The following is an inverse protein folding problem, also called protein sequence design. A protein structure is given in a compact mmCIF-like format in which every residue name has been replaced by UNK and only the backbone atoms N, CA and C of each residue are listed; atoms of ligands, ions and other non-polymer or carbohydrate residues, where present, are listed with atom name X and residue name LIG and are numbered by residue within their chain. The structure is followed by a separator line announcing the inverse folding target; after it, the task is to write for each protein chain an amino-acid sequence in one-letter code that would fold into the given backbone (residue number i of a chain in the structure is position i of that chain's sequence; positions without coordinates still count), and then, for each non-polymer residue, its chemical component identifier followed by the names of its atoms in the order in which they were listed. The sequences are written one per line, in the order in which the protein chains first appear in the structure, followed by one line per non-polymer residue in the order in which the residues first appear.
data_IF_298472381030
#
_entry.id   IF_298472381030
#
_cell.length_a   1.000
_cell.length_b   1.000
_cell.length_c   1.000
_cell.angle_alpha   90.00
_cell.angle_beta   90.00
_cell.angle_gamma   90.00
#
_symmetry.space_group_name_H-M   'P 1'
#
loop_
_entity.id
_entity.type
_entity.pdbx_description
1 polymer ?
#
# COMPACT_ATOMS: atom_id res chain seq x y z
N UNK A 1 -19.48 -17.89 7.24
CA UNK A 1 -18.58 -16.70 5.68
C UNK A 1 -18.51 -15.76 6.02
N UNK A 2 -17.26 -14.69 6.30
CA UNK A 2 -17.01 -13.30 6.70
C UNK A 2 -17.09 -12.46 5.20
N UNK A 3 -18.12 -12.15 5.62
CA UNK A 3 -18.61 -11.11 4.15
C UNK A 3 -17.97 -9.53 4.54
N UNK A 4 -17.14 -9.08 3.35
CA UNK A 4 -16.64 -8.15 3.52
C UNK A 4 -15.94 -6.88 4.61
N UNK A 5 -15.23 -7.50 4.83
CA UNK A 5 -14.07 -6.31 5.76
C UNK A 5 -13.82 -4.95 4.91
N UNK A 6 -13.78 -4.41 4.14
CA UNK A 6 -13.55 -3.23 3.18
C UNK A 6 -14.39 -3.47 1.88
N UNK A 7 -15.29 -1.87 2.01
CA UNK A 7 -15.40 -1.28 0.64
C UNK A 7 -15.27 -1.18 -0.25
N UNK A 8 -15.77 -1.00 -1.82
CA UNK A 8 -14.67 -0.15 -2.79
C UNK A 8 -14.11 1.10 -2.27
N UNK A 9 -14.95 2.10 -1.36
CA UNK A 9 -13.93 3.21 -1.12
C UNK A 9 -13.04 2.67 -0.41
N UNK A 10 -12.80 2.22 0.53
CA UNK A 10 -11.40 1.76 1.11
C UNK A 10 -10.51 1.20 0.32
N UNK A 11 -10.62 0.65 -0.70
CA UNK A 11 -9.69 0.09 -2.01
C UNK A 11 -9.15 1.13 -2.59
N UNK A 12 -10.49 2.13 -2.92
CA UNK A 12 -9.99 3.44 -3.88
C UNK A 12 -9.27 4.70 -2.83
N UNK A 13 -9.62 4.37 -1.72
CA UNK A 13 -8.53 5.59 -1.02
C UNK A 13 -7.34 4.92 -0.61
N UNK A 14 -7.21 3.46 -0.50
CA UNK A 14 -5.82 2.70 -0.33
C UNK A 14 -5.01 3.21 -1.27
N UNK A 15 -5.73 2.33 -3.01
CA UNK A 15 -4.76 2.48 -4.24
C UNK A 15 -4.61 3.86 -4.41
N UNK A 16 -4.97 4.87 -4.04
CA UNK A 16 -4.54 6.83 -4.08
C UNK A 16 -3.54 7.16 -3.29
N UNK A 17 -3.70 6.58 -2.04
CA UNK A 17 -2.95 6.63 -1.21
C UNK A 17 -1.17 6.20 -1.47
N UNK A 18 -1.39 4.78 -1.66
CA UNK A 18 -0.16 3.88 -2.45
C UNK A 18 0.26 4.90 -3.29
N UNK A 19 -0.56 5.72 -4.47
CA UNK A 19 -0.19 6.13 -5.28
C UNK A 19 0.90 7.62 -4.39
N UNK A 20 0.68 8.04 -3.71
CA UNK A 20 1.07 8.95 -3.47
C UNK A 20 2.55 9.09 -2.32
N UNK A 21 2.84 8.10 -2.23
CA UNK A 21 3.91 7.33 -1.04
C UNK A 21 4.63 6.41 -2.07
N UNK A 22 4.56 5.95 -3.11
CA UNK A 22 5.40 5.17 -3.49
C UNK A 22 5.25 5.42 -5.13
N UNK A 23 6.44 5.97 -5.49
CA UNK A 23 7.01 6.17 -7.38
C UNK A 23 6.20 5.15 -8.08
N UNK A 24 6.91 4.20 -8.13
CA UNK A 24 6.09 2.73 -8.50
C UNK A 24 5.49 1.75 -7.89
N UNK A 25 3.97 1.76 -7.43
CA UNK A 25 3.62 0.91 -7.03
C UNK A 25 3.09 -0.68 -7.65
N UNK A 26 3.48 -0.57 -9.13
CA UNK A 26 2.92 -2.13 -9.90
C UNK A 26 4.44 -2.86 -9.51
N UNK A 27 5.50 -1.89 -9.23
CA UNK A 27 7.30 -2.83 -9.22
C UNK A 27 7.28 -2.53 -7.60
N UNK A 28 6.25 -2.19 -6.86
CA UNK A 28 6.31 -2.30 -5.53
C UNK A 28 5.28 -3.85 -5.18
N UNK A 29 4.11 -3.69 -5.29
CA UNK A 29 3.29 -4.88 -5.36
C UNK A 29 4.01 -6.12 -5.81
N UNK A 30 4.81 -6.08 -7.27
CA UNK A 30 5.37 -7.10 -7.59
C UNK A 30 6.45 -7.85 -6.51
N UNK A 31 7.19 -6.87 -6.04
CA UNK A 31 8.41 -7.67 -5.24
C UNK A 31 7.62 -8.30 -4.06
N UNK A 32 6.58 -8.11 -3.72
CA UNK A 32 6.12 -8.79 -2.54
C UNK A 32 4.47 -8.95 -2.38
N UNK A 33 4.32 -9.68 -4.01
CA UNK A 33 3.50 -10.90 -4.09
C UNK A 33 4.02 -11.42 -5.02
N UNK A 34 3.32 -12.91 -5.32
CA UNK A 34 3.57 -13.73 -6.58
C UNK A 34 2.63 -13.47 -7.52
N UNK A 35 1.99 -12.45 -7.60
CA UNK A 35 0.82 -11.96 -8.77
C UNK A 35 1.68 -11.43 -10.04
N UNK A 36 1.01 -12.25 -11.21
CA UNK A 36 1.29 -11.33 -12.20
C UNK A 36 1.39 -9.75 -12.56
N UNK A 37 2.01 -9.16 -12.84
CA UNK A 37 1.85 -7.62 -13.44
C UNK A 37 0.58 -7.22 -14.10
N UNK A 38 -0.07 -8.22 -14.63
CA UNK A 38 -1.69 -7.57 -15.28
C UNK A 38 -2.60 -7.66 -13.94
N UNK A 39 -2.75 -8.70 -13.12
CA UNK A 39 -2.96 -8.56 -11.89
C UNK A 39 -3.03 -7.81 -11.02
N UNK A 40 -2.00 -7.15 -11.35
CA UNK A 40 -1.22 -5.80 -9.73
C UNK A 40 -2.08 -4.84 -10.90
N UNK A 41 -1.68 -4.56 -11.85
CA UNK A 41 -2.10 -3.36 -13.11
C UNK A 41 -4.01 -3.38 -12.63
N UNK A 42 -4.43 -4.37 -13.44
CA UNK A 42 -6.21 -4.04 -13.33
C UNK A 42 -6.63 -4.16 -11.74
N UNK A 43 -5.87 -4.34 -10.71
CA UNK A 43 -6.01 -4.11 -8.92
C UNK A 43 -6.22 -2.83 -8.94
N UNK A 44 -5.14 -1.81 -9.48
CA UNK A 44 -4.43 -0.86 -9.40
C UNK A 44 -5.28 0.48 -10.24
N UNK A 45 -5.81 -0.12 -11.43
CA UNK A 45 -7.14 0.18 -12.11
C UNK A 45 -8.84 0.19 -11.58
N UNK A 46 -8.60 -1.19 -10.93
CA UNK A 46 -10.13 -0.81 -10.35
C UNK A 46 -10.92 -1.87 -10.95
N UNK A 47 -9.87 -2.62 -11.96
CA UNK A 47 -10.82 -3.04 -12.97
C UNK A 47 -11.39 -4.20 -12.31
N UNK A 48 -12.38 -5.66 -12.51
CA UNK A 48 -12.60 -6.59 -11.87
C UNK A 48 -11.48 -7.82 -11.70
N UNK A 49 -10.80 -8.53 -10.60
CA UNK A 49 -10.56 -9.46 -10.45
C UNK A 49 -10.73 -10.52 -9.49
N UNK A 50 -9.91 -11.44 -9.15
CA UNK A 50 -10.80 -12.69 -8.27
C UNK A 50 -10.32 -12.15 -6.83
N UNK A 51 -11.46 -12.29 -6.49
CA UNK A 51 -11.91 -11.68 -4.70
C UNK A 51 -10.86 -11.86 -3.76
N UNK A 52 -9.93 -12.98 -3.92
CA UNK A 52 -9.00 -13.23 -3.25
C UNK A 52 -7.90 -12.42 -3.43
N UNK A 53 -7.74 -12.23 -4.68
CA UNK A 53 -6.02 -11.80 -5.06
C UNK A 53 -6.67 -10.07 -4.53
N UNK A 54 -7.88 -9.65 -4.93
CA UNK A 54 -8.33 -8.29 -3.79
C UNK A 54 -7.78 -8.02 -2.54
N UNK A 55 -7.84 -8.96 -2.06
CA UNK A 55 -7.92 -9.30 -0.52
C UNK A 55 -6.45 -9.32 -0.50
N UNK A 56 -5.93 -9.94 -1.09
CA UNK A 56 -4.81 -10.29 -0.68
C UNK A 56 -3.27 -8.84 -1.21
N UNK A 57 -4.08 -8.30 -2.25
CA UNK A 57 -3.87 -6.93 -2.96
C UNK A 57 -3.77 -5.73 -2.06
N UNK A 58 -4.91 -5.83 -1.66
CA UNK A 58 -5.35 -5.15 -0.42
C UNK A 58 -4.52 -4.36 0.65
N UNK A 59 -4.38 -6.28 1.38
CA UNK A 59 -3.67 -5.96 2.56
C UNK A 59 -2.20 -5.82 2.33
N UNK A 60 -1.25 -6.29 1.63
CA UNK A 60 -0.07 -5.61 0.44
C UNK A 60 0.36 -4.18 0.81
N UNK A 61 -1.08 -3.79 0.10
CA UNK A 61 -0.89 -2.17 0.36
C UNK A 61 -1.06 -1.69 1.50
N UNK A 62 -1.79 -1.95 2.49
CA UNK A 62 -1.89 -1.36 3.84
C UNK A 62 -0.27 -1.95 4.78
N UNK A 63 0.51 -2.90 4.35
CA UNK A 63 1.50 -3.32 4.76
C UNK A 63 2.71 -2.01 4.46
N UNK A 64 2.68 -1.67 3.09
CA UNK A 64 3.46 -0.51 2.26
C UNK A 64 3.34 0.77 2.97
N UNK A 65 1.60 0.69 2.95
CA UNK A 65 1.69 2.32 3.83
C UNK A 65 1.81 2.48 5.06
N UNK A 66 2.04 1.47 5.73
CA UNK A 66 2.01 1.77 7.41
C UNK A 66 3.78 1.83 7.42
N UNK A 67 4.57 0.61 6.56
CA UNK A 67 5.99 0.45 6.72
C UNK A 67 6.65 1.78 6.63
N UNK A 68 6.20 2.43 5.25
CA UNK A 68 6.25 4.05 4.85
C UNK A 68 5.74 5.22 6.17
N UNK A 69 5.03 5.08 6.81
CA UNK A 69 4.81 5.92 8.07
C UNK A 69 5.31 5.93 8.76
N UNK A 70 5.55 4.58 9.50
CA UNK A 70 6.87 4.18 10.07
C UNK A 70 8.41 4.57 9.98
N UNK A 71 8.74 5.06 8.77
CA UNK A 71 9.70 5.47 8.34
C UNK A 71 9.67 6.63 8.39
N UNK A 72 8.85 7.43 8.12
CA UNK A 72 8.42 8.70 8.22
C UNK A 72 8.52 9.35 9.83
N UNK A 73 8.18 8.55 10.27
CA UNK A 73 8.25 9.10 11.98
C UNK A 73 9.45 8.94 12.52
N UNK A 74 10.26 7.66 11.79
CA UNK A 74 11.65 7.42 12.43
C UNK A 74 12.61 8.59 12.16
N UNK A 75 12.86 9.01 11.06
CA UNK A 75 13.00 10.07 10.41
C UNK A 75 13.00 11.60 11.27
N UNK A 76 11.12 11.59 11.16
CA UNK A 76 11.24 12.78 12.10
C UNK A 76 12.10 12.57 13.67
N UNK A 77 12.41 11.74 14.47
CA UNK A 77 12.57 11.26 15.66
C UNK A 77 14.45 11.75 15.49
N UNK A 78 14.91 10.80 14.90
CA UNK A 78 16.21 11.33 13.86
C UNK A 78 16.59 12.69 14.07
N UNK A 79 15.44 13.48 13.35
CA UNK A 79 15.86 14.66 12.73
C UNK A 79 16.00 16.00 14.05
N UNK A 80 14.69 15.85 14.94
CA UNK A 80 14.05 16.28 16.07
C UNK A 80 15.85 16.09 17.47
N UNK A 81 16.08 14.80 17.42
CA UNK A 81 17.34 14.63 18.27
C UNK A 81 18.59 15.17 17.49
N UNK A 82 19.04 15.65 16.26
CA UNK A 82 19.97 16.35 15.45
C UNK A 82 19.98 17.97 15.85
N UNK A 83 18.42 18.38 15.69
CA UNK A 83 18.43 19.86 15.76
C UNK A 83 18.41 20.05 17.65
N UNK A 84 18.01 19.16 18.42
CA UNK A 84 17.76 19.68 20.03
C UNK A 84 19.45 19.49 20.56
N UNK A 85 20.44 19.04 19.85
CA UNK A 85 21.96 18.63 19.81
C UNK A 85 22.81 20.07 19.56
N UNK A 86 21.98 21.35 18.23
CA UNK A 86 22.80 22.64 18.22
C UNK A 86 22.18 23.05 19.57
#
# INVERSE_FOLDING_TARGET
MNDAMYTEQHIAKTIATLHDLVHDPIKVLESHTNLSRTTIQRFLRRDPIKPANTAHLFEICLDVIEKHQQRQQQLTLKYKRIIQKD
#
